data_IF_394211170305
#
_entry.id   IF_394211170305
#
_cell.length_a   1.000
_cell.length_b   1.000
_cell.length_c   1.000
_cell.angle_alpha   90.00
_cell.angle_beta   90.00
_cell.angle_gamma   90.00
#
_symmetry.space_group_name_H-M   'P 1'
#
loop_
_entity.id
_entity.type
_entity.pdbx_description
1 polymer ?
#
# COMPACT_ATOMS: atom_id res chain seq x y z
N UNK A 1 12.15 -9.73 9.87
CA UNK A 1 11.02 -8.95 8.75
C UNK A 1 9.62 -9.23 9.79
N UNK A 2 9.00 -7.43 9.53
CA UNK A 2 7.58 -7.19 10.52
C UNK A 2 6.37 -7.27 9.13
N UNK A 3 5.58 -8.22 9.29
CA UNK A 3 4.56 -7.81 8.56
C UNK A 3 3.49 -6.84 8.97
N UNK A 4 3.05 -6.10 7.80
CA UNK A 4 2.02 -4.61 8.26
C UNK A 4 0.65 -4.84 6.67
N UNK A 5 0.18 -4.17 7.41
CA UNK A 5 -0.85 -3.87 6.35
C UNK A 5 -1.08 -2.12 6.65
N UNK A 6 -1.36 -2.13 5.07
CA UNK A 6 -1.67 -0.57 4.90
C UNK A 6 -2.69 -0.80 4.27
N UNK A 7 -4.15 0.37 5.10
CA UNK A 7 -5.33 1.20 4.38
C UNK A 7 -5.52 2.21 4.12
N UNK A 8 -5.64 2.57 2.50
CA UNK A 8 -5.93 3.67 1.74
C UNK A 8 -7.64 3.85 1.37
N UNK A 9 -8.06 4.61 1.06
CA UNK A 9 -9.22 5.34 1.29
C UNK A 9 -9.41 6.57 0.19
N UNK A 10 -10.14 6.84 -0.57
CA UNK A 10 -10.18 8.15 -1.22
C UNK A 10 -10.61 7.99 -2.61
N UNK A 11 -10.45 9.28 -3.07
CA UNK A 11 -10.62 9.18 -5.18
C UNK A 11 -9.21 8.91 -5.20
N UNK A 12 -9.97 7.61 -6.48
CA UNK A 12 -9.16 6.72 -7.05
C UNK A 12 -7.58 7.12 -7.04
N UNK A 13 -7.34 8.86 -7.59
CA UNK A 13 -6.35 9.47 -8.35
C UNK A 13 -5.22 9.61 -6.88
N UNK A 14 -5.90 9.93 -5.99
CA UNK A 14 -5.25 10.74 -4.76
C UNK A 14 -4.88 8.90 -4.14
N UNK A 15 -5.61 7.89 -3.85
CA UNK A 15 -5.11 6.28 -3.64
C UNK A 15 -3.63 6.35 -4.28
N UNK A 16 -3.82 6.35 -5.52
CA UNK A 16 -2.89 5.77 -6.54
C UNK A 16 -2.03 6.45 -6.50
N UNK A 17 -1.97 8.03 -6.27
CA UNK A 17 -0.46 8.76 -5.98
C UNK A 17 -0.01 8.51 -4.13
N UNK A 18 -0.68 8.13 -3.26
CA UNK A 18 -0.58 8.20 -2.02
C UNK A 18 0.18 6.66 -1.68
N UNK A 19 0.01 5.70 -2.58
CA UNK A 19 0.50 4.15 -2.65
C UNK A 19 1.35 4.34 -3.38
N UNK A 20 1.97 5.01 -4.67
CA UNK A 20 2.72 5.44 -5.06
C UNK A 20 4.31 5.44 -4.57
N UNK A 21 3.57 6.79 -3.45
CA UNK A 21 4.35 7.71 -3.19
C UNK A 21 5.06 6.23 -2.31
N UNK A 22 4.26 5.96 -1.35
CA UNK A 22 4.52 4.86 0.03
C UNK A 22 5.38 3.65 -0.91
N UNK A 23 5.30 3.47 -1.81
CA UNK A 23 6.18 1.97 -2.10
C UNK A 23 7.14 3.02 -3.15
N UNK A 24 7.72 3.76 -3.25
CA UNK A 24 8.80 4.32 -3.87
C UNK A 24 9.65 5.34 -3.17
N UNK A 25 9.45 5.47 -1.75
CA UNK A 25 10.03 5.97 -0.46
C UNK A 25 10.28 4.99 0.34
N UNK A 26 9.71 3.65 0.70
CA UNK A 26 9.81 2.86 1.70
C UNK A 26 10.40 1.37 0.69
N UNK A 27 11.31 0.97 1.21
CA UNK A 27 11.58 -0.71 0.74
C UNK A 27 10.77 -1.51 1.54
N UNK A 28 9.99 -1.92 0.78
CA UNK A 28 9.05 -2.76 1.32
C UNK A 28 8.90 -4.10 0.42
N UNK A 29 8.92 -5.33 0.70
CA UNK A 29 8.28 -6.47 -0.01
C UNK A 29 6.85 -6.66 -0.09
N UNK A 30 5.91 -5.92 -1.16
CA UNK A 30 4.38 -6.52 -1.15
C UNK A 30 3.86 -8.00 -1.90
N UNK A 31 3.38 -8.44 -0.46
CA UNK A 31 2.70 -9.90 -0.17
C UNK A 31 1.40 -9.80 -1.05
N UNK A 32 1.06 -9.04 -0.62
CA UNK A 32 -0.88 -8.59 -1.02
C UNK A 32 -1.35 -7.59 -1.19
N UNK A 33 -2.03 -7.85 -2.30
CA UNK A 33 -2.93 -6.58 -2.63
C UNK A 33 -4.14 -6.55 -3.01
N UNK A 34 -5.23 -6.00 -2.28
CA UNK A 34 -6.47 -6.09 -2.62
C UNK A 34 -7.02 -4.72 -3.36
N UNK A 35 -8.00 -4.31 -3.86
CA UNK A 35 -8.71 -2.95 -4.13
C UNK A 35 -10.21 -2.98 -4.34
N UNK A 36 -10.90 -2.00 -3.91
CA UNK A 36 -12.37 -2.72 -4.59
C UNK A 36 -12.55 -0.81 -4.30
N UNK A 37 -13.15 -0.71 -5.81
CA UNK A 37 -13.65 0.36 -6.36
C UNK A 37 -15.24 0.56 -6.51
N UNK A 38 -15.74 1.87 -6.34
CA UNK A 38 -16.77 2.29 -6.22
C UNK A 38 -17.04 3.95 -6.93
N UNK A 39 -17.77 3.79 -8.34
CA UNK A 39 -17.77 5.39 -9.29
C UNK A 39 -16.26 5.82 -8.35
N UNK A 40 -15.65 6.80 -8.33
CA UNK A 40 -15.26 7.55 -7.99
C UNK A 40 -14.22 7.14 -7.10
N UNK A 41 -14.06 6.70 -5.81
CA UNK A 41 -13.71 6.07 -4.72
C UNK A 41 -13.18 4.82 -4.88
N UNK A 42 -11.40 5.00 -4.62
CA UNK A 42 -11.11 3.30 -4.40
C UNK A 42 -10.90 3.18 -2.74
N UNK A 43 -10.82 1.82 -2.66
CA UNK A 43 -10.16 1.03 -1.14
C UNK A 43 -9.11 0.61 -1.40
N UNK A 44 -8.33 0.33 -0.76
CA UNK A 44 -6.93 -0.40 -1.59
C UNK A 44 -6.14 -0.95 -0.28
N UNK A 45 -5.58 -2.41 -0.01
CA UNK A 45 -5.14 -2.77 1.02
C UNK A 45 -3.98 -3.27 0.74
N UNK A 46 -3.26 -3.21 1.15
CA UNK A 46 -1.86 -3.84 1.27
C UNK A 46 -0.81 -4.81 2.26
N UNK A 47 -0.86 -5.24 2.19
CA UNK A 47 0.38 -6.60 3.14
C UNK A 47 1.42 -6.83 2.77
N UNK A 48 2.40 -6.05 3.42
CA UNK A 48 3.69 -6.36 3.24
C UNK A 48 4.59 -6.22 4.54
N UNK A 49 6.01 -6.80 3.76
CA UNK A 49 7.15 -7.09 5.11
C UNK A 49 7.98 -5.95 4.87
N UNK A 50 8.81 -5.46 5.54
CA UNK A 50 9.80 -4.32 5.56
C UNK A 50 10.87 -4.83 5.84
N UNK A 51 11.66 -4.88 5.17
CA UNK A 51 13.49 -5.36 5.53
C UNK A 51 14.08 -4.93 6.81
N UNK A 52 14.50 -6.14 7.61
CA UNK A 52 15.28 -6.23 8.63
C UNK A 52 16.43 -4.99 8.38
N UNK A 53 16.18 -3.89 8.75
CA UNK A 53 17.56 -3.12 9.13
C UNK A 53 18.99 -3.45 9.11
N UNK A 54 18.59 -4.90 9.64
CA UNK A 54 20.32 -5.22 10.15
C UNK A 54 20.50 -6.84 9.34
N UNK A 55 20.16 -7.31 8.13
CA UNK A 55 20.15 -8.19 7.72
C UNK A 55 21.11 -8.03 6.24
#
# INVERSE_FOLDING_TARGET
>A
MALRCLVVRGLVREVEEDVNKFLANHDVNVLHMAQSEHGEYLSLTLIYEEPDPLQ
#
